data_IF_930241157390
#
_entry.id   IF_930241157390
#
_cell.length_a   1.000
_cell.length_b   1.000
_cell.length_c   1.000
_cell.angle_alpha   90.00
_cell.angle_beta   90.00
_cell.angle_gamma   90.00
#
_symmetry.space_group_name_H-M   'P 1'
#
loop_
_entity.id
_entity.type
_entity.pdbx_description
1 polymer ?
#
# COMPACT_ATOMS: atom_id res chain seq x y z
N UNK A 1 4.96 -10.28 23.13
CA UNK A 1 4.69 -11.37 24.03
C UNK A 1 2.96 -11.38 22.75
N UNK A 2 2.73 -12.63 21.97
CA UNK A 2 1.68 -13.20 21.39
C UNK A 2 0.14 -12.55 21.96
N UNK A 3 -1.01 -12.10 21.01
CA UNK A 3 -2.27 -12.00 21.67
C UNK A 3 -2.82 -12.80 21.43
N UNK A 4 -3.89 -13.57 22.06
CA UNK A 4 -4.90 -14.24 22.14
C UNK A 4 -6.10 -13.73 21.68
N UNK A 5 -6.92 -14.47 20.74
CA UNK A 5 -8.62 -13.96 20.35
C UNK A 5 -9.11 -14.93 22.13
N UNK A 6 -10.08 -14.53 22.46
CA UNK A 6 -10.92 -15.02 22.94
C UNK A 6 -12.45 -14.95 22.52
N UNK A 7 -13.19 -16.14 23.07
CA UNK A 7 -14.93 -15.91 23.27
C UNK A 7 -15.17 -16.33 24.34
N UNK A 8 -15.72 -15.08 25.64
CA UNK A 8 -16.26 -15.88 26.58
C UNK A 8 -18.08 -15.43 27.43
N UNK A 9 -18.60 -16.17 26.97
CA UNK A 9 -20.39 -15.93 27.44
C UNK A 9 -20.23 -14.86 28.67
N UNK A 10 -20.49 -13.76 28.50
CA UNK A 10 -21.12 -12.56 29.56
C UNK A 10 -22.38 -11.93 29.50
N UNK A 11 -23.26 -11.99 30.33
CA UNK A 11 -24.76 -12.19 30.65
C UNK A 11 -25.36 -12.70 29.41
N UNK A 12 -25.40 -13.58 28.99
CA UNK A 12 -26.20 -14.54 27.97
C UNK A 12 -25.47 -14.40 26.39
N UNK A 13 -24.85 -13.49 26.09
CA UNK A 13 -24.21 -12.48 25.14
C UNK A 13 -22.61 -13.27 25.14
N UNK A 14 -22.27 -13.54 23.95
CA UNK A 14 -20.82 -14.10 23.57
C UNK A 14 -19.82 -12.64 22.92
N UNK A 15 -19.26 -12.55 23.55
CA UNK A 15 -17.99 -11.69 23.83
C UNK A 15 -16.81 -12.28 23.07
N UNK A 16 -16.09 -11.56 22.36
CA UNK A 16 -14.85 -11.64 21.59
C UNK A 16 -13.85 -10.61 22.16
N UNK A 17 -13.20 -10.91 22.67
CA UNK A 17 -11.76 -9.91 23.18
C UNK A 17 -10.33 -10.69 23.39
N UNK A 18 -9.46 -9.79 23.68
CA UNK A 18 -7.91 -10.25 23.26
C UNK A 18 -7.11 -9.76 25.18
N UNK A 19 -6.22 -10.80 24.98
CA UNK A 19 -5.30 -11.22 26.15
C UNK A 19 -4.22 -11.75 25.59
N UNK A 20 -2.88 -10.93 26.70
CA UNK A 20 -1.84 -11.07 26.06
C UNK A 20 -0.93 -12.09 26.87
N UNK A 21 -0.68 -13.05 26.53
CA UNK A 21 0.13 -14.67 27.03
C UNK A 21 1.34 -14.77 26.06
N UNK A 22 1.90 -15.69 26.99
CA UNK A 22 3.24 -16.25 26.18
C UNK A 22 2.82 -17.53 25.39
N UNK A 23 1.92 -18.90 25.82
CA UNK A 23 1.15 -19.89 25.45
C UNK A 23 -0.43 -19.56 25.59
N UNK A 24 -1.13 -20.75 24.44
CA UNK A 24 -2.73 -20.70 24.76
C UNK A 24 -3.11 -20.87 26.62
N UNK A 25 -2.17 -21.81 27.02
CA UNK A 25 -2.09 -22.56 28.18
C UNK A 25 -2.59 -21.26 29.05
N UNK A 26 -1.78 -20.55 29.10
CA UNK A 26 -1.20 -19.33 29.84
C UNK A 26 -2.12 -17.86 29.76
N UNK A 27 -3.00 -17.93 28.31
CA UNK A 27 -3.77 -17.26 28.27
C UNK A 27 -5.23 -17.39 28.97
N UNK A 28 -5.22 -19.09 28.52
CA UNK A 28 -6.38 -20.02 29.17
C UNK A 28 -6.75 -19.43 30.92
N UNK A 29 -5.37 -19.62 31.77
CA UNK A 29 -5.43 -19.42 33.09
C UNK A 29 -5.20 -18.19 33.18
N UNK A 30 -4.99 -17.28 32.82
CA UNK A 30 -5.51 -15.68 32.67
C UNK A 30 -6.56 -15.37 32.73
N UNK A 31 -7.19 -16.06 31.89
CA UNK A 31 -8.40 -15.74 31.50
C UNK A 31 -9.28 -16.12 32.99
N UNK A 32 -9.12 -17.40 33.43
CA UNK A 32 -9.56 -18.53 34.45
C UNK A 32 -9.45 -17.34 35.69
N UNK A 33 -8.38 -16.54 35.86
CA UNK A 33 -8.59 -16.08 36.97
C UNK A 33 -8.50 -14.52 36.92
N UNK A 34 -9.20 -14.07 35.73
CA UNK A 34 -10.10 -12.69 35.70
C UNK A 34 -11.86 -13.42 35.72
N UNK A 35 -11.90 -14.16 36.20
CA UNK A 35 -13.09 -14.78 36.37
C UNK A 35 -14.22 -15.13 34.86
N UNK A 36 -12.91 -14.97 33.98
CA UNK A 36 -13.61 -15.29 32.93
C UNK A 36 -13.78 -16.75 32.17
N UNK A 37 -14.64 -17.75 32.21
CA UNK A 37 -14.40 -18.82 31.36
C UNK A 37 -14.60 -18.94 29.91
N UNK A 38 -13.49 -19.06 29.06
CA UNK A 38 -13.61 -18.74 27.33
C UNK A 38 -13.84 -20.04 27.37
N UNK A 39 -14.92 -20.11 25.89
CA UNK A 39 -15.55 -21.10 24.94
C UNK A 39 -14.49 -21.60 24.17
N UNK A 40 -13.29 -20.75 23.51
CA UNK A 40 -12.35 -20.85 22.71
C UNK A 40 -11.40 -19.73 23.00
N UNK A 41 -9.87 -20.34 22.96
CA UNK A 41 -8.78 -19.30 22.89
C UNK A 41 -8.07 -19.72 21.85
N UNK A 42 -7.69 -18.69 20.84
CA UNK A 42 -6.92 -18.96 19.55
C UNK A 42 -6.16 -17.79 19.50
N UNK A 43 -4.76 -18.32 19.34
CA UNK A 43 -3.77 -17.04 18.70
C UNK A 43 -4.16 -16.53 17.93
N UNK A 44 -3.72 -14.95 17.88
CA UNK A 44 -4.34 -13.70 16.86
C UNK A 44 -2.77 -14.15 16.27
N UNK A 45 -2.41 -15.46 15.20
CA UNK A 45 -1.46 -14.89 14.65
C UNK A 45 -1.44 -13.41 13.78
N UNK A 46 -0.31 -12.55 14.09
CA UNK A 46 -0.59 -11.47 13.44
C UNK A 46 -0.77 -11.23 12.11
N UNK A 47 -2.36 -10.86 12.29
CA UNK A 47 -3.39 -10.48 10.54
C UNK A 47 -4.00 -9.30 10.47
N UNK A 48 -2.64 -8.50 11.35
CA UNK A 48 -2.86 -6.92 11.09
C UNK A 48 -1.95 -6.70 9.44
N UNK A 49 -1.42 -7.71 8.42
CA UNK A 49 -1.01 -7.19 7.43
C UNK A 49 -1.93 -7.66 5.86
N UNK A 50 -2.72 -8.93 6.66
CA UNK A 50 -3.78 -9.79 5.72
C UNK A 50 -5.08 -9.21 5.61
N UNK A 51 -6.01 -8.59 6.22
CA UNK A 51 -6.80 -9.15 6.25
C UNK A 51 -8.05 -7.22 6.60
N UNK A 52 -7.26 -6.34 6.33
CA UNK A 52 -7.62 -5.00 5.46
C UNK A 52 -7.46 -5.33 3.93
N UNK A 53 -6.48 -5.53 3.43
CA UNK A 53 -6.50 -5.68 2.16
C UNK A 53 -6.96 -6.85 1.17
N UNK A 54 -7.56 -7.61 1.46
CA UNK A 54 -8.05 -8.54 0.67
C UNK A 54 -9.63 -8.21 1.04
N UNK A 55 -9.95 -7.70 1.75
CA UNK A 55 -11.50 -7.53 1.78
C UNK A 55 -12.03 -6.96 0.68
N UNK A 56 -10.71 -5.57 0.53
CA UNK A 56 -11.22 -4.66 -0.99
C UNK A 56 -10.92 -5.85 -1.49
N UNK A 57 -11.40 -6.09 -2.78
CA UNK A 57 -11.18 -6.66 -4.11
C UNK A 57 -10.01 -5.91 -4.88
N UNK A 58 -9.15 -6.35 -5.19
CA UNK A 58 -7.96 -5.81 -6.07
C UNK A 58 -9.26 -5.10 -7.35
N UNK A 59 -8.64 -2.91 -6.52
CA UNK A 59 -9.08 -2.38 -7.86
C UNK A 59 -8.35 -2.56 -8.87
N UNK A 60 -9.26 -2.38 -10.70
CA UNK A 60 -8.62 -2.46 -11.69
C UNK A 60 -8.14 -1.17 -11.50
N UNK A 61 -6.62 -0.68 -12.20
CA UNK A 61 -6.62 0.65 -12.09
C UNK A 61 -6.91 1.15 -13.60
N UNK A 62 -7.58 2.35 -13.52
CA UNK A 62 -8.13 2.62 -14.53
C UNK A 62 -6.99 3.92 -15.31
N UNK A 63 -7.28 4.16 -16.35
CA UNK A 63 -6.80 4.91 -17.88
C UNK A 63 -6.78 6.94 -16.98
N UNK A 64 -8.02 6.51 -16.07
CA UNK A 64 -8.07 7.94 -15.43
C UNK A 64 -7.17 7.81 -14.14
N UNK A 65 -7.31 6.84 -13.54
CA UNK A 65 -6.19 6.63 -12.50
C UNK A 65 -4.55 7.14 -12.91
N UNK A 66 -4.29 6.92 -14.17
CA UNK A 66 -2.71 7.09 -14.81
C UNK A 66 -2.93 9.08 -15.61
N UNK A 67 -3.96 9.29 -15.61
CA UNK A 67 -4.10 10.76 -16.66
C UNK A 67 -3.97 11.44 -14.95
N UNK A 68 -4.88 11.38 -14.06
CA UNK A 68 -4.77 11.68 -13.01
C UNK A 68 -3.50 11.83 -12.14
N UNK A 69 -2.71 10.83 -12.32
CA UNK A 69 -1.62 11.00 -12.28
C UNK A 69 0.00 11.58 -12.55
N UNK A 70 -0.29 11.39 -13.44
CA UNK A 70 0.70 11.90 -14.98
C UNK A 70 0.83 13.36 -14.37
N UNK A 71 -0.91 13.88 -14.49
CA UNK A 71 -0.90 15.11 -14.59
C UNK A 71 -0.12 16.13 -13.08
N UNK A 72 -0.67 15.41 -12.19
CA UNK A 72 0.12 15.76 -10.65
C UNK A 72 1.64 15.48 -10.75
N UNK A 73 2.17 14.25 -11.14
CA UNK A 73 3.22 14.36 -11.07
C UNK A 73 3.93 15.66 -11.72
N UNK A 74 3.77 15.46 -13.26
CA UNK A 74 4.36 16.99 -14.00
C UNK A 74 4.61 18.16 -13.45
N UNK A 75 3.06 18.59 -12.64
CA UNK A 75 3.02 19.63 -11.42
C UNK A 75 4.24 20.05 -10.48
N UNK A 76 4.29 18.63 -9.86
CA UNK A 76 5.51 18.53 -8.78
C UNK A 76 6.71 18.20 -9.47
N UNK A 77 7.17 17.92 -10.16
CA UNK A 77 8.28 17.83 -11.25
C UNK A 77 8.70 19.00 -11.63
N UNK A 78 7.68 19.65 -12.19
CA UNK A 78 7.91 21.58 -12.69
C UNK A 78 8.55 22.08 -12.03
N UNK A 79 7.90 21.59 -10.48
CA UNK A 79 7.71 22.66 -9.39
C UNK A 79 9.44 22.07 -8.21
N UNK A 80 9.96 21.41 -8.83
CA UNK A 80 11.37 21.10 -8.00
C UNK A 80 11.23 20.39 -7.44
N UNK A 81 9.87 19.75 -6.98
CA UNK A 81 9.63 18.63 -5.91
C UNK A 81 10.95 17.44 -6.01
N UNK A 82 11.33 16.90 -4.84
CA UNK A 82 12.33 15.63 -5.52
C UNK A 82 11.41 14.78 -5.60
N UNK A 83 12.28 13.78 -6.97
CA UNK A 83 11.44 12.35 -6.96
C UNK A 83 10.56 12.12 -6.49
N UNK A 84 11.74 11.21 -5.37
CA UNK A 84 10.89 10.67 -4.38
C UNK A 84 10.01 10.99 -3.03
N UNK A 85 9.88 12.44 -3.20
CA UNK A 85 8.58 12.96 -2.51
C UNK A 85 7.87 13.29 -3.12
N UNK A 86 7.50 13.68 -4.31
CA UNK A 86 6.60 13.21 -5.33
C UNK A 86 5.51 11.96 -5.61
N UNK A 87 6.29 11.10 -5.97
CA UNK A 87 6.12 9.29 -5.57
C UNK A 87 5.28 9.07 -4.14
N UNK A 88 5.86 10.24 -2.84
CA UNK A 88 5.06 9.72 -1.72
C UNK A 88 3.68 10.17 -2.04
N UNK A 89 4.05 11.45 -2.16
CA UNK A 89 2.60 12.49 -1.91
C UNK A 89 1.25 11.48 -3.03
N UNK A 90 1.89 11.32 -4.25
CA UNK A 90 1.16 10.42 -5.11
C UNK A 90 0.18 9.02 -4.68
N UNK A 91 1.55 8.62 -4.28
CA UNK A 91 1.12 7.31 -3.59
C UNK A 91 -0.20 7.42 -2.29
N UNK A 92 0.36 8.42 -1.19
CA UNK A 92 -1.10 8.30 -0.44
C UNK A 92 -2.02 8.96 -0.86
N UNK A 93 -1.95 10.03 -2.01
CA UNK A 93 -3.74 10.42 -2.39
C UNK A 93 -4.08 9.89 -3.61
N UNK A 94 -3.66 8.52 -4.11
CA UNK A 94 -3.90 7.68 -4.82
C UNK A 94 -5.42 7.46 -4.54
N UNK A 95 -6.63 7.68 -5.12
CA UNK A 95 -7.76 7.06 -4.88
C UNK A 95 -8.22 5.73 -5.00
N UNK A 96 -7.73 5.07 -5.80
CA UNK A 96 -7.03 3.67 -6.29
C UNK A 96 -6.08 2.88 -5.47
N UNK A 97 -6.52 2.44 -4.34
CA UNK A 97 -5.61 1.87 -3.61
C UNK A 97 -4.32 0.95 -4.22
N UNK A 98 -4.75 0.13 -5.28
CA UNK A 98 -4.07 -0.75 -5.71
C UNK A 98 -3.21 -0.10 -6.64
N UNK A 99 -3.71 1.36 -7.32
CA UNK A 99 -2.46 2.17 -7.95
C UNK A 99 -1.48 2.70 -6.83
N UNK A 100 -2.27 3.46 -6.00
CA UNK A 100 -1.18 3.80 -4.77
C UNK A 100 -0.52 3.16 -4.28
N UNK A 101 -0.36 1.17 -4.33
CA UNK A 101 0.27 0.12 -3.56
C UNK A 101 1.55 0.36 -4.80
N UNK A 102 1.23 0.27 -5.97
CA UNK A 102 1.99 0.30 -7.10
C UNK A 102 3.14 1.33 -7.24
N UNK A 103 2.48 3.04 -6.60
CA UNK A 103 3.29 3.68 -6.77
C UNK A 103 4.55 3.83 -5.88
N UNK A 104 4.24 3.17 -4.74
CA UNK A 104 5.06 2.77 -3.60
C UNK A 104 6.14 1.86 -3.59
N UNK A 105 6.08 0.66 -4.54
CA UNK A 105 6.61 0.19 -4.85
C UNK A 105 7.77 0.48 -6.39
N UNK A 106 7.56 0.97 -6.76
CA UNK A 106 8.26 2.05 -7.66
C UNK A 106 8.98 3.11 -6.89
N UNK A 107 8.24 3.92 -6.36
CA UNK A 107 9.31 4.70 -5.17
C UNK A 107 10.22 3.74 -4.13
N UNK A 108 10.28 2.68 -3.67
CA UNK A 108 10.98 1.62 -3.10
C UNK A 108 12.36 1.18 -4.45
N UNK A 109 12.12 0.67 -5.44
CA UNK A 109 12.97 0.47 -6.58
C UNK A 109 13.99 1.81 -6.61
N UNK A 110 13.54 3.01 -6.75
CA UNK A 110 14.10 4.17 -6.38
C UNK A 110 14.64 4.22 -5.88
N UNK A 111 14.03 4.29 -4.38
CA UNK A 111 15.31 4.18 -3.24
C UNK A 111 16.32 3.57 -3.15
N UNK A 112 16.39 2.17 -3.81
CA UNK A 112 17.02 0.93 -4.11
C UNK A 112 17.75 1.55 -5.26
N UNK A 113 18.36 2.52 -5.57
CA UNK A 113 19.02 3.10 -6.81
C UNK A 113 18.59 2.75 -8.11
N UNK A 114 17.25 2.37 -8.60
CA UNK A 114 16.36 2.08 -9.84
C UNK A 114 16.37 3.30 -10.24
N UNK A 115 16.18 3.23 -11.79
CA UNK A 115 15.68 3.98 -12.63
C UNK A 115 14.52 4.25 -12.89
N UNK A 116 13.77 5.45 -12.37
CA UNK A 116 12.22 5.61 -12.45
C UNK A 116 11.45 4.82 -13.87
N UNK A 117 11.90 4.78 -15.07
CA UNK A 117 11.79 4.05 -16.58
C UNK A 117 12.06 2.53 -15.85
N UNK A 118 12.76 1.88 -15.47
CA UNK A 118 13.28 0.73 -15.12
C UNK A 118 12.19 0.34 -14.22
N UNK A 119 11.73 0.92 -12.54
CA UNK A 119 10.90 0.86 -12.01
C UNK A 119 9.48 0.57 -12.49
N UNK A 120 8.91 1.97 -13.33
CA UNK A 120 7.93 1.59 -14.15
C UNK A 120 7.47 0.17 -14.98
N UNK A 121 8.36 0.18 -15.36
CA UNK A 121 8.61 -1.03 -16.78
C UNK A 121 8.28 -2.02 -16.09
N UNK A 122 7.98 -3.15 -14.97
CA UNK A 122 7.92 -4.02 -13.74
C UNK A 122 6.03 -3.76 -14.20
N UNK A 123 5.51 -2.29 -14.05
CA UNK A 123 4.02 -2.69 -14.35
C UNK A 123 3.37 -2.62 -15.52
N UNK A 124 3.63 -3.00 -16.56
CA UNK A 124 3.16 -3.21 -17.90
C UNK A 124 1.51 -2.96 -18.03
N UNK A 125 0.50 -3.70 -16.93
CA UNK A 125 -0.85 -3.00 -17.14
C UNK A 125 -1.04 -2.00 -16.84
N UNK A 126 -0.06 -0.78 -16.73
CA UNK A 126 -0.54 0.41 -16.15
C UNK A 126 0.67 1.46 -17.00
N UNK A 127 1.40 0.79 -16.84
CA UNK A 127 2.71 1.70 -17.88
C UNK A 127 2.76 1.23 -19.01
N UNK A 128 2.54 1.12 -20.31
CA UNK A 128 3.01 0.54 -21.43
C UNK A 128 4.03 1.26 -21.72
N UNK A 129 4.58 0.31 -22.96
CA UNK A 129 6.54 0.54 -23.12
C UNK A 129 6.34 2.18 -23.68
N UNK A 130 5.20 2.77 -24.22
CA UNK A 130 5.83 4.44 -25.29
C UNK A 130 5.87 4.96 -23.81
N UNK A 131 5.17 5.27 -22.72
CA UNK A 131 5.11 5.88 -21.48
C UNK A 131 6.44 5.47 -20.71
N UNK A 132 6.53 4.59 -20.51
CA UNK A 132 8.11 3.92 -19.91
C UNK A 132 9.28 4.34 -20.92
N UNK A 133 9.05 4.20 -21.87
CA UNK A 133 10.25 5.26 -22.83
C UNK A 133 10.59 6.73 -23.02
N UNK A 134 9.47 7.20 -23.21
CA UNK A 134 9.30 8.59 -23.08
C UNK A 134 10.26 9.40 -21.29
N UNK A 135 9.79 8.67 -20.05
CA UNK A 135 10.34 8.66 -19.19
C UNK A 135 12.01 8.75 -18.90
N UNK A 136 11.86 7.12 -19.99
CA UNK A 136 13.68 6.54 -20.17
C UNK A 136 14.55 8.32 -20.52
N UNK A 137 14.10 8.69 -22.12
CA UNK A 137 14.32 9.61 -22.32
C UNK A 137 14.51 11.08 -21.46
N UNK A 138 13.59 11.23 -20.74
CA UNK A 138 13.64 12.50 -19.54
C UNK A 138 14.64 12.25 -18.45
N UNK A 139 14.81 11.25 -17.81
CA UNK A 139 15.91 10.92 -17.01
C UNK A 139 17.24 10.82 -17.91
N UNK A 140 17.37 10.37 -18.56
CA UNK A 140 18.60 10.09 -19.84
C UNK A 140 19.15 11.61 -20.06
N UNK A 141 18.11 12.56 -20.10
CA UNK A 141 18.37 13.94 -20.85
C UNK A 141 18.56 14.59 -19.71
N UNK A 142 18.01 14.84 -18.48
CA UNK A 142 18.08 15.61 -17.29
C UNK A 142 17.02 16.57 -17.62
N UNK A 143 15.85 15.83 -18.78
CA UNK A 143 14.51 16.89 -18.90
C UNK A 143 13.54 16.22 -18.22
N UNK A 144 13.16 15.48 -17.28
CA UNK A 144 12.23 14.91 -16.56
C UNK A 144 11.11 15.58 -16.10
N UNK A 145 10.99 16.95 -16.15
CA UNK A 145 9.84 17.94 -15.99
C UNK A 145 9.47 18.32 -17.40
N UNK A 146 10.19 18.59 -18.33
CA UNK A 146 9.33 18.50 -20.04
C UNK A 146 8.99 16.98 -20.78
N UNK A 147 9.38 16.58 -20.04
CA UNK A 147 9.15 14.77 -20.66
C UNK A 147 7.73 14.79 -19.94
N UNK A 148 7.92 15.09 -18.65
CA UNK A 148 6.32 14.62 -18.04
C UNK A 148 4.99 15.98 -18.35
N UNK A 149 5.60 16.85 -18.52
CA UNK A 149 4.09 17.73 -19.32
C UNK A 149 4.09 17.24 -20.78
N UNK A 150 5.06 16.95 -21.55
CA UNK A 150 4.50 16.61 -22.74
C UNK A 150 3.68 15.40 -22.48
N UNK A 151 3.71 14.16 -21.85
CA UNK A 151 3.25 12.86 -21.28
C UNK A 151 2.19 13.40 -20.71
N UNK A 152 2.02 14.25 -19.62
CA UNK A 152 0.44 14.72 -19.07
C UNK A 152 -0.57 14.93 -20.54
N UNK A 153 -0.28 16.20 -21.26
CA UNK A 153 -0.39 16.25 -22.03
C UNK A 153 -1.43 15.48 -23.26
N UNK A 154 -0.47 14.31 -23.82
CA UNK A 154 -0.75 13.09 -24.15
C UNK A 154 -1.52 11.98 -24.23
N UNK A 155 -1.64 12.13 -22.81
CA UNK A 155 -2.15 10.89 -22.18
C UNK A 155 -4.06 11.13 -21.93
N UNK A 156 -4.36 12.60 -21.87
CA UNK A 156 -5.30 13.35 -21.45
C UNK A 156 -6.34 13.57 -23.06
#
# INVERSE_FOLDING_TARGET
MPIFEYKARVKGNIQKSKVEATDEKEAYAKLVRQGIKPLSVKEERNSRSLFSSTLLGKQKVTQKDLVVFTRTFSTMINAGLPLNQCLNILGLHAENKDFGEIIFKVKRHIENGENLSDSLKKYPKVFDSFYCNLIQCGEASGALDIVASRLAIYIE
#
